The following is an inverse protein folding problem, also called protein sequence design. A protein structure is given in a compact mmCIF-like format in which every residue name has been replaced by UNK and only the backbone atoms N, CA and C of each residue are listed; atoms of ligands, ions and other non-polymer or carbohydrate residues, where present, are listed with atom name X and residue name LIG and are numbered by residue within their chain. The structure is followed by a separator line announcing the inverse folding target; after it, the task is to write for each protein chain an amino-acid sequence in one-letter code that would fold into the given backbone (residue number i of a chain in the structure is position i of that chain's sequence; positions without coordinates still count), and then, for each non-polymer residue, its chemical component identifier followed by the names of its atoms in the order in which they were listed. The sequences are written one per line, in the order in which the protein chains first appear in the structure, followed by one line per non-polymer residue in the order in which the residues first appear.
data_IF_699936861395
#
_entry.id   IF_699936861395
#
_cell.length_a   1.000
_cell.length_b   1.000
_cell.length_c   1.000
_cell.angle_alpha   90.00
_cell.angle_beta   90.00
_cell.angle_gamma   90.00
#
_symmetry.space_group_name_H-M   'P 1'
#
loop_
_entity.id
_entity.type
_entity.pdbx_description
1 polymer ?
#
# COMPACT_ATOMS: atom_id res chain seq x y z
N UNK A 1 -23.50 0.10 13.07
CA UNK A 1 -23.20 -1.22 12.98
C UNK A 1 -22.17 -1.35 12.26
N UNK A 2 -21.22 -2.77 12.85
CA UNK A 2 -20.06 -3.46 11.58
C UNK A 2 -20.91 -3.56 10.37
N UNK A 3 -20.62 -3.70 9.37
CA UNK A 3 -20.83 -3.76 8.03
C UNK A 3 -21.03 -5.86 8.48
N UNK A 4 -22.27 -6.22 8.12
CA UNK A 4 -22.16 -7.75 8.13
C UNK A 4 -21.69 -8.64 7.25
N UNK A 5 -20.51 -9.45 7.20
CA UNK A 5 -20.12 -10.24 6.14
C UNK A 5 -21.13 -11.12 5.95
N UNK A 6 -20.90 -10.50 4.31
CA UNK A 6 -22.13 -11.66 3.56
C UNK A 6 -22.08 -12.73 3.39
N UNK A 7 -23.33 -13.75 3.18
CA UNK A 7 -22.89 -15.19 3.01
C UNK A 7 -21.97 -15.63 1.58
N UNK A 8 -21.80 -14.35 0.56
CA UNK A 8 -20.49 -14.63 -0.43
C UNK A 8 -19.39 -14.03 -0.05
N UNK A 9 -19.41 -13.56 0.86
CA UNK A 9 -17.48 -13.04 1.91
C UNK A 9 -17.22 -14.51 2.80
N UNK A 10 -18.43 -14.97 3.07
CA UNK A 10 -18.43 -15.93 4.24
C UNK A 10 -17.89 -17.40 3.79
N UNK A 11 -18.44 -17.41 2.39
CA UNK A 11 -17.99 -18.43 1.59
C UNK A 11 -16.45 -18.60 0.77
N UNK A 12 -16.24 -17.12 0.89
CA UNK A 12 -14.98 -17.18 0.13
C UNK A 12 -13.54 -17.36 1.26
N UNK A 13 -13.58 -16.60 2.63
CA UNK A 13 -13.03 -17.18 4.13
C UNK A 13 -12.77 -18.76 4.01
N UNK A 14 -13.55 -19.42 3.73
CA UNK A 14 -13.99 -20.78 3.83
C UNK A 14 -13.61 -21.24 3.22
N UNK A 15 -12.94 -20.89 1.92
CA UNK A 15 -12.56 -21.75 0.87
C UNK A 15 -10.92 -22.20 0.47
N UNK A 16 -10.50 -22.89 0.45
CA UNK A 16 -8.95 -23.38 0.27
C UNK A 16 -8.52 -23.17 -1.18
N UNK A 17 -9.75 -23.10 -2.50
CA UNK A 17 -9.29 -23.24 -3.78
C UNK A 17 -8.57 -21.92 -4.48
N UNK A 18 -7.54 -21.88 -4.42
CA UNK A 18 -6.72 -20.75 -5.53
C UNK A 18 -7.58 -19.77 -6.59
N UNK A 19 -8.66 -20.41 -6.69
CA UNK A 19 -9.67 -20.50 -7.90
C UNK A 19 -10.47 -19.14 -7.57
N UNK A 20 -10.85 -19.75 -6.67
CA UNK A 20 -11.67 -19.15 -5.99
C UNK A 20 -11.31 -17.45 -5.64
N UNK A 21 -10.58 -17.32 -4.61
CA UNK A 21 -9.59 -16.34 -4.67
C UNK A 21 -8.79 -15.49 -5.62
N UNK A 22 -8.66 -16.02 -6.75
CA UNK A 22 -8.58 -15.52 -7.89
C UNK A 22 -9.34 -14.36 -8.96
N UNK A 23 -10.81 -15.28 -8.82
CA UNK A 23 -11.99 -14.96 -8.86
C UNK A 23 -12.57 -13.83 -8.40
N UNK A 24 -12.08 -13.90 -6.82
CA UNK A 24 -12.62 -12.53 -6.32
C UNK A 24 -11.82 -11.15 -6.74
N UNK A 25 -10.62 -11.28 -6.52
CA UNK A 25 -9.19 -10.61 -7.03
C UNK A 25 -9.54 -9.68 -8.05
N UNK A 26 -10.18 -10.40 -9.28
CA UNK A 26 -10.71 -10.07 -10.49
C UNK A 26 -11.81 -8.91 -10.24
N UNK A 27 -12.71 -9.13 -9.31
CA UNK A 27 -13.90 -7.99 -8.97
C UNK A 27 -12.97 -6.68 -8.19
N UNK A 28 -11.81 -6.87 -8.16
CA UNK A 28 -11.36 -5.67 -7.54
C UNK A 28 -11.69 -4.49 -8.14
N UNK A 29 -11.40 -4.06 -8.97
CA UNK A 29 -11.70 -2.83 -9.91
C UNK A 29 -13.07 -2.30 -9.58
N UNK A 30 -13.83 -3.14 -9.89
CA UNK A 30 -15.58 -2.68 -9.76
C UNK A 30 -15.55 -2.51 -8.25
N UNK A 31 -14.98 -3.22 -7.29
CA UNK A 31 -14.83 -2.82 -5.94
C UNK A 31 -14.45 -1.84 -5.63
N UNK A 32 -13.20 -1.16 -6.28
CA UNK A 32 -12.78 0.26 -6.30
C UNK A 32 -13.74 0.98 -6.99
N UNK A 33 -14.54 0.78 -8.35
CA UNK A 33 -15.54 1.57 -8.67
C UNK A 33 -16.59 2.23 -8.03
N UNK A 34 -17.04 1.20 -7.32
CA UNK A 34 -18.08 1.17 -6.19
C UNK A 34 -18.37 1.94 -4.95
N UNK A 35 -16.64 2.49 -4.74
CA UNK A 35 -16.28 3.25 -3.54
C UNK A 35 -16.85 4.85 -3.92
N UNK A 36 -17.60 4.84 -5.58
CA UNK A 36 -17.68 6.50 -6.22
C UNK A 36 -16.85 7.49 -5.54
N UNK A 37 -15.46 7.14 -5.09
CA UNK A 37 -14.72 8.16 -4.91
C UNK A 37 -14.26 8.89 -5.81
N UNK A 38 -13.81 10.64 -6.16
CA UNK A 38 -13.58 11.02 -6.64
C UNK A 38 -11.43 10.96 -7.04
N UNK A 39 -11.27 10.04 -8.15
CA UNK A 39 -9.72 10.31 -8.65
C UNK A 39 -9.25 8.94 -8.20
N UNK A 40 -10.40 7.93 -6.87
CA UNK A 40 -9.83 6.75 -6.51
C UNK A 40 -9.35 6.09 -7.43
N UNK A 41 -10.23 5.55 -8.68
CA UNK A 41 -9.57 4.58 -9.39
C UNK A 41 -8.70 5.08 -9.97
N UNK A 42 -8.19 6.55 -10.50
CA UNK A 42 -6.64 6.44 -10.99
C UNK A 42 -5.32 6.20 -10.62
N UNK A 43 -5.94 6.60 -9.15
CA UNK A 43 -4.86 6.70 -7.69
C UNK A 43 -4.70 5.42 -7.52
N UNK A 44 -5.47 4.26 -7.54
CA UNK A 44 -5.22 2.54 -6.90
C UNK A 44 -4.64 2.30 -8.73
N UNK A 45 -4.87 2.42 -9.73
CA UNK A 45 -4.17 1.82 -10.82
C UNK A 45 -2.84 2.22 -11.13
N UNK A 46 -2.42 3.79 -10.71
CA UNK A 46 -0.63 3.84 -10.35
C UNK A 46 -0.39 3.16 -9.22
N UNK A 47 -0.87 3.10 -8.20
CA UNK A 47 -0.60 2.12 -6.96
C UNK A 47 -0.06 0.76 -7.36
N UNK A 48 -0.91 0.50 -8.36
CA UNK A 48 -0.75 -1.31 -8.60
C UNK A 48 0.12 -1.13 -9.74
N UNK A 49 0.23 -0.98 -10.64
CA UNK A 49 0.67 -0.89 -11.75
C UNK A 49 2.27 0.14 -12.40
N UNK A 50 1.67 1.17 -11.75
CA UNK A 50 2.78 2.11 -12.16
C UNK A 50 4.17 2.07 -10.88
N UNK A 51 3.21 2.23 -9.94
CA UNK A 51 4.64 2.69 -8.53
C UNK A 51 5.14 1.30 -9.00
N UNK A 52 5.06 -0.07 -8.84
CA UNK A 52 5.77 -0.93 -8.24
C UNK A 52 6.74 -1.49 -9.67
N UNK A 53 6.66 -0.58 -11.05
CA UNK A 53 7.19 -0.83 -11.94
C UNK A 53 8.14 0.36 -12.00
N UNK A 54 8.12 1.29 -11.33
CA UNK A 54 9.20 2.30 -11.08
C UNK A 54 10.16 1.87 -10.01
N UNK A 55 9.78 1.30 -8.86
CA UNK A 55 10.56 0.92 -7.89
C UNK A 55 11.64 -0.51 -8.49
N UNK A 56 10.85 -1.36 -9.53
CA UNK A 56 11.76 -2.30 -9.63
C UNK A 56 12.82 -2.09 -10.51
N UNK A 57 12.66 -0.49 -11.35
CA UNK A 57 13.32 0.36 -12.30
C UNK A 57 15.07 0.76 -11.52
N UNK A 58 14.76 0.86 -10.32
CA UNK A 58 15.07 1.62 -9.43
C UNK A 58 16.00 0.45 -8.28
N UNK A 59 17.62 0.24 -9.02
CA UNK A 59 18.25 -0.53 -7.57
C UNK A 59 19.45 -0.13 -7.28
N UNK A 60 19.26 0.44 -5.62
CA UNK A 60 18.39 -0.30 -4.82
C UNK A 60 17.34 0.68 -5.52
N UNK A 61 16.02 0.14 -4.93
CA UNK A 61 14.67 0.41 -5.14
C UNK A 61 14.82 1.68 -3.84
N UNK A 62 13.67 2.79 -4.51
CA UNK A 62 13.54 3.61 -3.81
C UNK A 62 12.12 4.45 -3.80
N UNK A 63 11.61 5.26 -3.14
CA UNK A 63 10.67 6.31 -3.40
C UNK A 63 11.30 7.78 -3.51
N UNK A 64 10.92 7.97 -4.52
CA UNK A 64 10.71 9.61 -4.58
C UNK A 64 9.83 10.37 -4.03
N UNK A 65 10.25 11.88 -3.01
CA UNK A 65 9.12 12.55 -2.07
C UNK A 65 7.38 12.35 -2.63
N UNK A 66 7.90 13.09 -4.43
CA UNK A 66 6.28 12.91 -4.66
C UNK A 66 5.02 11.74 -5.12
N UNK A 67 6.38 10.76 -4.88
CA UNK A 67 5.63 9.68 -5.19
C UNK A 67 4.98 8.88 -3.81
N UNK A 68 6.07 9.12 -2.62
CA UNK A 68 5.46 9.14 -1.41
C UNK A 68 3.90 10.13 -1.15
N UNK A 69 4.18 11.10 -1.45
CA UNK A 69 3.12 11.64 -0.84
C UNK A 69 1.72 11.34 -1.81
N UNK A 70 1.91 11.33 -2.98
CA UNK A 70 0.72 10.20 -3.85
C UNK A 70 0.11 8.76 -3.45
N UNK A 71 0.92 8.37 -3.16
CA UNK A 71 1.03 6.69 -2.27
C UNK A 71 -0.37 7.48 -0.39
N UNK A 72 0.28 8.72 -0.17
CA UNK A 72 -0.40 8.89 0.89
C UNK A 72 -2.25 9.49 0.42
N UNK A 73 -1.77 10.37 -0.42
CA UNK A 73 -3.43 10.92 -1.02
C UNK A 73 -4.17 9.26 -1.19
N UNK A 74 -3.47 8.37 -2.13
CA UNK A 74 -4.26 7.30 -1.98
C UNK A 74 -4.54 6.61 -0.85
N UNK A 75 -3.85 6.32 -0.07
CA UNK A 75 -4.11 5.35 1.17
C UNK A 75 -5.22 6.19 2.39
N UNK A 76 -5.24 7.55 1.83
CA UNK A 76 -6.24 8.57 2.55
C UNK A 76 -7.62 8.58 1.76
N UNK A 77 -7.77 8.75 0.63
CA UNK A 77 -8.74 8.43 -0.24
C UNK A 77 -9.62 7.18 -0.30
N UNK A 78 -8.70 5.86 0.41
CA UNK A 78 -9.69 5.05 0.65
C UNK A 78 -10.12 4.70 1.56
N UNK A 79 -8.98 5.15 2.78
CA UNK A 79 -10.16 5.33 3.87
C UNK A 79 -10.54 6.52 4.68
N UNK A 80 -10.35 7.23 6.13
CA UNK A 80 -10.47 8.52 6.61
C UNK A 80 -9.10 9.30 6.17
N UNK A 81 -10.21 10.32 5.67
CA UNK A 81 -9.32 11.59 5.38
C UNK A 81 -8.35 12.37 6.34
N UNK A 82 -7.18 12.61 6.26
CA UNK A 82 -6.17 13.19 7.32
C UNK A 82 -5.20 14.13 6.54
N UNK A 83 -6.24 15.72 6.23
CA UNK A 83 -4.59 16.30 5.72
C UNK A 83 -3.95 16.81 6.26
N UNK A 84 -3.72 16.63 7.68
CA UNK A 84 -2.11 17.10 8.19
C UNK A 84 -0.87 15.74 8.01
N UNK A 85 -1.44 15.05 7.66
CA UNK A 85 -0.97 13.58 7.07
C UNK A 85 -0.07 13.96 6.03
N UNK A 86 -0.77 14.29 5.33
CA UNK A 86 0.04 14.33 3.50
C UNK A 86 0.32 15.81 3.95
N UNK A 87 0.36 16.56 4.58
CA UNK A 87 1.31 18.27 5.17
C UNK A 87 2.62 17.18 5.40
N UNK A 88 2.48 16.49 6.32
CA UNK A 88 4.00 16.05 7.05
C UNK A 88 4.55 14.68 6.36
N UNK A 89 4.48 14.57 5.26
CA UNK A 89 5.13 13.63 4.13
C UNK A 89 5.29 14.79 2.96
N UNK A 90 4.88 16.22 2.76
CA UNK A 90 5.57 17.08 1.74
C UNK A 90 6.93 17.82 3.08
N UNK A 91 6.53 17.67 4.11
CA UNK A 91 7.65 18.78 4.83
C UNK A 91 8.80 17.57 4.93
N UNK A 92 9.09 16.33 4.39
CA UNK A 92 10.62 15.72 4.27
C UNK A 92 10.96 16.18 3.48
N UNK A 93 12.41 16.00 3.43
CA UNK A 93 13.50 15.66 2.41
C UNK A 93 13.35 15.27 1.54
N UNK A 94 13.32 15.59 0.62
CA UNK A 94 13.71 14.59 -0.91
C UNK A 94 14.69 13.39 -0.72
N UNK A 95 15.64 14.25 -0.21
CA UNK A 95 16.76 12.76 0.57
C UNK A 95 16.74 12.21 1.53
N UNK A 96 15.83 12.84 2.21
CA UNK A 96 15.88 11.44 3.50
C UNK A 96 14.74 10.64 2.96
N UNK A 97 13.56 11.09 2.45
CA UNK A 97 12.57 9.89 1.83
C UNK A 97 13.57 8.75 1.12
N UNK A 98 14.15 9.56 0.06
CA UNK A 98 14.96 8.34 -0.56
C UNK A 98 15.90 7.25 0.41
N UNK A 99 16.78 8.17 0.91
CA UNK A 99 17.36 6.91 2.07
C UNK A 99 16.75 6.50 3.04
N UNK A 100 15.89 6.89 3.25
CA UNK A 100 15.01 5.82 4.57
C UNK A 100 14.14 4.93 3.48
N UNK A 101 13.63 5.04 2.19
CA UNK A 101 12.66 3.93 1.96
C UNK A 101 13.85 2.91 1.10
N UNK A 102 14.68 3.73 0.48
CA UNK A 102 15.93 2.24 0.03
C UNK A 102 16.44 1.92 0.62
N UNK A 103 16.95 2.41 2.07
CA UNK A 103 17.48 1.16 3.69
C UNK A 103 16.30 0.13 3.87
N UNK A 104 15.04 1.18 3.69
CA UNK A 104 13.80 -0.06 4.34
C UNK A 104 13.84 -0.85 3.40
N UNK A 105 14.15 -0.79 1.79
CA UNK A 105 13.28 -1.90 1.07
C UNK A 105 14.80 -2.84 0.28
N UNK A 106 15.71 -1.86 0.61
CA UNK A 106 17.23 -3.36 1.35
C UNK A 106 16.54 -4.58 2.16
N UNK A 107 15.92 -3.65 3.18
CA UNK A 107 15.84 -4.89 4.20
C UNK A 107 14.49 -5.31 4.54
N UNK A 108 14.10 -5.09 3.50
CA UNK A 108 12.70 -5.86 3.18
C UNK A 108 12.93 -7.17 2.48
N UNK A 109 12.33 -8.56 3.23
CA UNK A 109 12.85 -9.41 2.08
C UNK A 109 11.82 -9.49 1.45
N UNK A 110 12.17 -9.59 -0.27
CA UNK A 110 11.24 -9.39 -1.70
C UNK A 110 10.22 -10.90 -1.60
N UNK A 111 8.94 -10.75 -1.73
CA UNK A 111 8.55 -11.88 -1.13
C UNK A 111 8.02 -12.86 -2.00
N UNK A 112 9.34 -14.04 -1.56
CA UNK A 112 9.85 -14.99 -2.09
C UNK A 112 9.21 -16.04 -1.43
N UNK A 113 8.35 -15.81 0.00
CA UNK A 113 8.16 -16.83 0.72
C UNK A 113 7.32 -16.56 1.63
N UNK A 114 5.71 -16.95 1.48
CA UNK A 114 5.09 -16.30 2.26
C UNK A 114 5.01 -16.96 3.82
N UNK A 115 6.13 -17.61 4.11
CA UNK A 115 6.53 -17.68 5.50
C UNK A 115 7.69 -17.21 5.88
N UNK A 116 8.10 -16.28 5.54
CA UNK A 116 9.12 -15.14 6.17
C UNK A 116 8.88 -14.35 7.14
N UNK A 117 9.61 -13.91 8.51
CA UNK A 117 9.24 -13.19 9.47
C UNK A 117 9.38 -11.78 8.70
N UNK A 118 8.02 -10.76 9.00
CA UNK A 118 7.93 -9.77 8.02
C UNK A 118 8.51 -8.44 9.07
N UNK A 119 10.13 -8.93 9.43
CA UNK A 119 9.92 -7.85 10.52
C UNK A 119 10.97 -6.64 9.94
N UNK A 120 11.95 -6.97 8.79
CA UNK A 120 12.96 -6.26 8.62
C UNK A 120 12.79 -4.38 8.70
N UNK A 121 12.00 -3.98 7.36
CA UNK A 121 11.59 -2.77 7.03
C UNK A 121 10.96 -1.85 7.82
N UNK A 122 10.54 -2.52 8.93
CA UNK A 122 9.61 -1.55 10.05
C UNK A 122 10.31 -0.53 10.85
N UNK A 123 11.27 -0.78 11.11
CA UNK A 123 11.88 0.23 11.80
C UNK A 123 12.55 1.06 11.31
N UNK A 124 13.22 1.01 10.18
CA UNK A 124 13.38 1.95 8.93
C UNK A 124 12.36 2.81 8.66
N UNK A 125 10.97 2.45 8.37
CA UNK A 125 10.07 3.08 7.99
C UNK A 125 9.96 4.01 9.22
N UNK A 126 9.45 3.23 10.31
CA UNK A 126 9.93 4.26 11.85
C UNK A 126 10.01 5.83 12.01
N UNK A 127 11.28 5.55 11.19
CA UNK A 127 12.70 6.41 11.02
C UNK A 127 11.73 8.06 11.00
N UNK A 128 11.02 7.74 9.57
CA UNK A 128 10.10 8.57 9.15
C UNK A 128 9.11 9.26 10.30
N UNK A 129 9.36 10.89 10.79
CA UNK A 129 8.33 11.40 11.68
C UNK A 129 7.35 11.42 11.26
N UNK A 130 6.16 10.47 11.60
CA UNK A 130 4.98 10.40 11.16
C UNK A 130 4.47 8.93 11.69
N UNK A 131 4.00 8.86 12.83
CA UNK A 131 3.65 7.64 13.23
C UNK A 131 2.03 6.97 12.50
N UNK A 132 2.01 7.21 11.20
CA UNK A 132 1.48 6.49 10.59
C UNK A 132 1.99 5.61 9.41
N UNK A 133 3.18 5.81 9.44
CA UNK A 133 4.05 5.20 8.37
C UNK A 133 4.22 3.51 8.38
N UNK A 134 4.19 3.40 9.51
CA UNK A 134 4.19 1.63 10.11
C UNK A 134 3.16 1.21 10.23
N UNK A 135 1.98 1.69 9.84
CA UNK A 135 1.05 1.18 9.04
C UNK A 135 0.92 0.75 7.35
N UNK A 136 1.95 0.64 6.81
CA UNK A 136 2.16 0.32 5.57
C UNK A 136 2.22 -1.40 5.64
N UNK A 137 1.51 -2.25 6.30
CA UNK A 137 0.95 -3.07 6.53
C UNK A 137 0.62 -3.56 5.27
N UNK A 138 1.38 -3.32 3.85
CA UNK A 138 1.32 -4.37 2.64
C UNK A 138 0.76 -5.97 2.81
N UNK A 139 -0.36 -5.86 3.06
CA UNK A 139 -1.91 -7.12 2.82
C UNK A 139 -1.77 -6.85 1.11
N UNK A 140 -1.02 -7.44 0.79
CA UNK A 140 -1.17 -7.65 -0.22
C UNK A 140 -1.19 -9.52 -0.49
#
# INVERSE_FOLDING_TARGET
MPPSITPAQKKLWESKELRDWHTALERYPEAIESKNKKGLVELDTWYREELPKAIAGRSPGYLEQGELVKLMEWKLARGKWRPRLVQFVKDLSADMVVKTTEEALRQMPVIVDPKSPKAGALPELCKLKGGCLACFRLEA
#
